data_IF_402801341263
#
_entry.id   IF_402801341263
#
_cell.length_a   1.000
_cell.length_b   1.000
_cell.length_c   1.000
_cell.angle_alpha   90.00
_cell.angle_beta   90.00
_cell.angle_gamma   90.00
#
_symmetry.space_group_name_H-M   'P 1'
#
loop_
_entity.id
_entity.type
_entity.pdbx_description
1 polymer ?
#
# COMPACT_ATOMS: atom_id res chain seq x y z
N UNK A 1 2.21 -2.88 14.20
CA UNK A 1 2.14 -1.58 14.09
C UNK A 1 1.51 -0.61 13.40
N UNK A 2 0.89 -1.20 12.58
CA UNK A 2 -0.16 -0.37 11.81
C UNK A 2 -1.67 0.03 12.64
N UNK A 3 -2.19 -0.66 13.99
CA UNK A 3 -2.48 -0.28 14.57
C UNK A 3 -2.65 1.16 16.06
N UNK A 4 -0.85 1.39 15.87
CA UNK A 4 -0.59 2.12 16.51
C UNK A 4 -0.81 3.54 15.31
N UNK A 5 -0.74 3.40 14.01
CA UNK A 5 -0.34 4.41 13.44
C UNK A 5 -1.67 4.65 12.93
N UNK A 6 -2.92 4.13 12.98
CA UNK A 6 -4.22 4.41 13.06
C UNK A 6 -4.49 5.61 13.77
N UNK A 7 -4.31 5.14 15.48
CA UNK A 7 -4.56 5.53 16.54
C UNK A 7 -3.78 6.97 16.42
N UNK A 8 -2.63 7.21 16.24
CA UNK A 8 -2.14 8.16 15.69
C UNK A 8 -2.86 9.26 14.74
N UNK A 9 -3.29 8.75 13.80
CA UNK A 9 -3.90 9.38 12.50
C UNK A 9 -5.56 9.70 13.12
N UNK A 10 -5.63 8.94 13.79
CA UNK A 10 -7.64 8.94 14.00
C UNK A 10 -8.60 8.40 13.14
N UNK A 11 -7.53 7.78 12.70
CA UNK A 11 -8.57 6.93 11.21
C UNK A 11 -9.39 5.73 11.34
N UNK A 12 -10.33 5.02 10.65
CA UNK A 12 -10.57 3.67 10.89
C UNK A 12 -9.62 3.23 9.42
N UNK A 13 -9.84 1.93 9.25
CA UNK A 13 -9.20 1.28 8.41
C UNK A 13 -9.99 1.62 7.19
N UNK A 14 -11.16 2.06 7.09
CA UNK A 14 -11.85 1.77 5.67
C UNK A 14 -11.69 3.30 5.19
N UNK A 15 -11.28 4.32 6.11
CA UNK A 15 -10.81 5.44 5.54
C UNK A 15 -9.59 5.78 5.53
N UNK A 16 -8.85 4.43 5.55
CA UNK A 16 -6.83 5.11 5.26
C UNK A 16 -6.69 3.90 4.32
N UNK A 17 -5.47 4.11 3.31
CA UNK A 17 -4.77 3.62 2.63
C UNK A 17 -3.02 3.35 3.00
N UNK A 18 -2.80 2.60 2.67
CA UNK A 18 -1.32 2.56 2.71
C UNK A 18 -0.91 2.87 1.25
N UNK A 19 0.51 3.32 1.26
CA UNK A 19 1.08 4.01 0.18
C UNK A 19 2.75 3.56 0.05
N UNK A 20 3.37 2.50 -0.91
CA UNK A 20 4.22 2.10 -0.28
C UNK A 20 4.60 1.50 -1.81
N UNK A 21 6.39 1.04 -1.95
CA UNK A 21 6.76 0.65 -2.87
C UNK A 21 7.17 -0.72 -2.89
N UNK A 22 7.48 -1.21 -2.13
CA UNK A 22 7.65 -2.44 -1.52
C UNK A 22 6.67 -3.61 -1.22
N UNK A 23 6.15 -5.00 -2.21
CA UNK A 23 5.18 -5.90 -1.98
C UNK A 23 5.28 -6.51 -0.66
N UNK A 24 6.58 -6.96 -0.31
CA UNK A 24 6.92 -7.55 1.08
C UNK A 24 6.58 -7.31 2.24
N UNK A 25 6.94 -5.45 2.32
CA UNK A 25 6.87 -4.86 3.64
C UNK A 25 5.36 -4.35 3.22
N UNK A 26 4.92 -3.02 2.64
CA UNK A 26 4.48 -1.98 2.60
C UNK A 26 2.69 -2.68 2.00
N UNK A 27 2.46 -3.36 1.28
CA UNK A 27 1.43 -4.09 0.62
C UNK A 27 1.11 -5.22 1.56
N UNK A 28 1.85 -6.22 2.13
CA UNK A 28 1.55 -6.90 3.09
C UNK A 28 0.84 -6.41 4.22
N UNK A 29 1.96 -5.56 4.70
CA UNK A 29 1.11 -4.59 6.02
C UNK A 29 -0.40 -4.36 6.27
N UNK A 30 -0.71 -3.68 4.86
CA UNK A 30 -2.06 -3.02 5.30
C UNK A 30 -2.70 -4.07 4.85
N UNK A 31 -2.67 -5.15 3.97
CA UNK A 31 -3.45 -6.08 3.88
C UNK A 31 -3.92 -6.84 4.99
N UNK A 32 -2.84 -7.31 5.89
CA UNK A 32 -2.98 -7.84 7.02
C UNK A 32 -3.34 -6.99 8.19
N UNK A 33 -3.48 -5.52 8.11
CA UNK A 33 -3.97 -5.12 8.26
C UNK A 33 -5.70 -4.61 8.22
N UNK A 34 -6.30 -5.32 7.23
CA UNK A 34 -7.76 -5.09 6.43
C UNK A 34 -7.13 -3.10 5.75
N UNK A 35 -6.41 -3.07 5.79
CA UNK A 35 -6.20 -0.96 5.17
C UNK A 35 -6.00 -1.43 3.70
N UNK A 36 -6.57 -0.53 2.64
CA UNK A 36 -6.14 -0.28 1.40
C UNK A 36 -4.54 0.13 1.27
N UNK A 37 -4.45 -0.54 0.01
CA UNK A 37 -3.40 -0.54 -0.25
C UNK A 37 -2.78 -0.33 -2.05
N UNK A 38 -1.44 1.10 -1.69
CA UNK A 38 -1.33 1.43 -3.05
C UNK A 38 -0.03 1.43 -3.55
N UNK A 39 0.43 0.35 -4.55
CA UNK A 39 1.58 0.14 -4.68
C UNK A 39 2.51 1.54 -5.88
N UNK A 40 3.63 1.88 -5.43
CA UNK A 40 4.39 2.96 -6.46
C UNK A 40 5.22 2.09 -7.32
N UNK A 41 5.53 2.37 -8.31
CA UNK A 41 6.41 1.60 -9.29
C UNK A 41 7.20 3.00 -9.00
N UNK A 42 7.50 3.81 -8.82
CA UNK A 42 8.88 4.10 -8.52
C UNK A 42 9.93 4.12 -7.48
N UNK A 43 9.28 2.71 -6.85
CA UNK A 43 10.82 2.52 -6.19
C UNK A 43 11.34 1.16 -6.20
N UNK A 44 10.91 0.55 -5.34
CA UNK A 44 12.05 -1.08 -5.29
C UNK A 44 11.04 -2.14 -6.14
N UNK A 45 9.43 -2.36 -6.06
CA UNK A 45 8.50 -3.12 -6.59
C UNK A 45 8.00 -2.53 -8.03
N UNK A 46 8.31 -3.76 -9.23
CA UNK A 46 7.52 -3.33 -10.29
C UNK A 46 6.52 -3.96 -10.45
N UNK A 47 5.60 -3.58 -11.65
CA UNK A 47 4.47 -5.04 -12.00
C UNK A 47 4.84 -6.09 -11.97
N UNK A 48 6.44 -6.32 -13.21
CA UNK A 48 6.57 -8.07 -13.05
C UNK A 48 7.16 -8.47 -11.38
N UNK A 49 7.62 -7.68 -10.27
CA UNK A 49 7.40 -8.15 -9.47
C UNK A 49 6.52 -8.76 -8.53
N UNK A 50 5.64 -7.55 -8.24
CA UNK A 50 4.19 -7.66 -8.33
C UNK A 50 3.76 -9.17 -8.39
N UNK A 51 3.59 -9.56 -9.81
CA UNK A 51 2.88 -10.46 -9.92
C UNK A 51 3.25 -12.01 -9.28
N UNK A 52 4.44 -11.80 -9.25
CA UNK A 52 5.49 -13.27 -8.60
C UNK A 52 4.61 -13.50 -7.27
N UNK A 53 3.85 -12.82 -6.20
CA UNK A 53 2.99 -12.64 -4.95
C UNK A 53 1.87 -13.34 -4.78
N UNK A 54 1.82 -14.06 -4.00
CA UNK A 54 -0.07 -14.55 -4.30
C UNK A 54 -1.06 -13.50 -3.55
N UNK A 55 -0.81 -12.43 -3.07
CA UNK A 55 -1.64 -11.28 -2.82
C UNK A 55 -1.45 -9.98 -3.99
N UNK A 56 -2.61 -9.21 -3.88
CA UNK A 56 -2.63 -7.80 -4.36
C UNK A 56 -2.74 -6.46 -4.46
N UNK A 57 -1.89 -5.39 -4.53
CA UNK A 57 -2.53 -4.06 -4.09
C UNK A 57 -4.13 -3.59 -4.04
N UNK A 58 -4.17 -2.93 -3.52
CA UNK A 58 -5.78 -2.75 -3.90
C UNK A 58 -5.55 -1.54 -5.27
N UNK A 59 -4.48 -0.88 -5.50
CA UNK A 59 -3.86 -0.08 -6.49
C UNK A 59 -2.90 0.42 -7.01
N UNK A 60 -2.12 0.22 -8.22
CA UNK A 60 -0.84 0.65 -8.64
C UNK A 60 -0.95 1.73 -9.74
N UNK A 61 -0.12 2.69 -9.19
CA UNK A 61 0.46 3.99 -9.50
C UNK A 61 2.04 3.43 -10.46
N UNK A 62 2.18 4.72 -11.30
CA UNK A 62 3.79 4.23 -11.47
C UNK A 62 4.08 5.37 -10.48
N UNK A 63 3.59 6.46 -9.93
CA UNK A 63 4.32 7.19 -8.62
C UNK A 63 3.31 8.01 -7.91
N UNK A 64 3.81 8.39 -6.77
CA UNK A 64 2.13 9.59 -6.10
C UNK A 64 2.37 10.81 -6.97
N UNK A 65 2.85 11.43 -7.36
CA UNK A 65 2.21 12.33 -8.58
C UNK A 65 1.39 12.28 -9.24
N UNK A 66 0.49 10.96 -9.50
CA UNK A 66 -0.46 10.83 -10.13
C UNK A 66 -1.79 10.63 -9.36
N UNK A 67 -1.33 10.86 -7.95
CA UNK A 67 -2.83 11.23 -6.71
C UNK A 67 -3.38 12.25 -7.24
N UNK A 68 -2.71 13.53 -7.49
CA UNK A 68 -2.89 14.90 -7.98
C UNK A 68 -3.38 15.40 -9.09
N UNK A 69 -5.37 15.28 -9.01
CA UNK A 69 -5.56 16.32 -10.33
C UNK A 69 -6.24 17.41 -9.50
#
# INVERSE_FOLDING_TARGET
MMRIALKKIGCSNEETIIIGDRMDTDIIAGIESEIDTLLVLSGISTLKTAEKFAYRPSYILEGVSELVQ
#
